data_IF_421093164611
#
_entry.id   IF_421093164611
#
_cell.length_a   1.000
_cell.length_b   1.000
_cell.length_c   1.000
_cell.angle_alpha   90.00
_cell.angle_beta   90.00
_cell.angle_gamma   90.00
#
_symmetry.space_group_name_H-M   'P 1'
#
loop_
_entity.id
_entity.type
_entity.pdbx_description
1 polymer ?
#
# COMPACT_ATOMS: atom_id res chain seq x y z
N UNK A 1 -3.27 5.80 -56.74
CA UNK A 1 -2.74 5.14 -55.38
C UNK A 1 -3.02 3.95 -55.08
N UNK A 2 -2.39 2.96 -55.59
CA UNK A 2 -3.00 0.79 -55.50
C UNK A 2 -2.19 0.86 -53.82
N UNK A 3 -3.38 0.84 -52.95
CA UNK A 3 -2.52 -0.52 -51.88
C UNK A 3 -1.80 -1.66 -52.24
N UNK A 4 -0.92 -2.44 -51.36
CA UNK A 4 -0.46 -3.37 -52.05
C UNK A 4 -1.63 -5.06 -52.00
N UNK A 5 -1.58 -5.59 -52.37
CA UNK A 5 -2.36 -6.71 -52.23
C UNK A 5 -1.51 -7.86 -51.37
N UNK A 6 -1.22 -7.57 -50.06
CA UNK A 6 -1.03 -8.87 -49.36
C UNK A 6 -2.35 -8.83 -47.84
N UNK A 7 -2.50 -7.84 -47.55
CA UNK A 7 -3.53 -7.84 -46.07
C UNK A 7 -4.64 -8.26 -46.34
N UNK A 8 -5.49 -9.14 -47.33
CA UNK A 8 -6.61 -9.72 -47.54
C UNK A 8 -7.40 -10.88 -48.18
N UNK A 9 -6.00 -11.79 -47.28
CA UNK A 9 -6.00 -13.12 -47.04
C UNK A 9 -6.34 -13.80 -45.97
N UNK A 10 -6.24 -13.30 -44.85
CA UNK A 10 -6.56 -14.20 -43.41
C UNK A 10 -7.37 -13.50 -42.58
N UNK A 11 -9.01 -12.87 -43.33
CA UNK A 11 -10.18 -12.50 -42.25
C UNK A 11 -11.03 -13.06 -43.38
N UNK A 12 -11.07 -14.59 -43.14
CA UNK A 12 -12.34 -14.88 -43.80
C UNK A 12 -12.75 -16.44 -42.80
N UNK A 13 -12.18 -16.76 -41.66
CA UNK A 13 -12.53 -18.33 -41.27
C UNK A 13 -12.40 -17.54 -39.23
N UNK A 14 -13.41 -16.87 -38.94
CA UNK A 14 -13.78 -16.84 -37.72
C UNK A 14 -15.14 -18.22 -37.63
N UNK A 15 -14.33 -19.09 -37.05
CA UNK A 15 -15.18 -20.06 -36.71
C UNK A 15 -16.14 -19.88 -35.03
N UNK A 16 -17.23 -19.74 -34.64
CA UNK A 16 -17.20 -19.46 -33.79
C UNK A 16 -16.55 -19.87 -32.28
N UNK A 17 -16.02 -19.15 -31.32
CA UNK A 17 -15.40 -19.72 -30.09
C UNK A 17 -16.68 -20.83 -29.22
N UNK A 18 -17.75 -20.89 -29.63
CA UNK A 18 -18.44 -22.10 -29.67
C UNK A 18 -18.12 -23.29 -29.90
N UNK A 19 -17.36 -23.84 -30.94
CA UNK A 19 -16.87 -24.95 -31.76
C UNK A 19 -15.83 -25.74 -31.31
N UNK A 20 -15.00 -24.83 -30.41
CA UNK A 20 -13.61 -25.26 -29.89
C UNK A 20 -13.68 -26.06 -28.44
N UNK A 21 -14.75 -25.45 -27.80
CA UNK A 21 -15.42 -26.62 -26.58
C UNK A 21 -15.75 -27.75 -26.43
N UNK A 22 -15.88 -28.50 -27.23
CA UNK A 22 -16.63 -29.90 -27.60
C UNK A 22 -15.33 -30.81 -27.89
N UNK A 23 -13.68 -30.62 -27.85
CA UNK A 23 -12.91 -31.30 -28.15
C UNK A 23 -12.23 -31.99 -26.91
N UNK A 24 -12.45 -31.68 -25.65
CA UNK A 24 -12.42 -32.53 -24.50
C UNK A 24 -12.71 -32.44 -24.16
N UNK A 25 -12.57 -34.20 -24.27
CA UNK A 25 -13.24 -34.94 -23.35
C UNK A 25 -12.59 -35.48 -21.70
N UNK A 26 -13.31 -35.62 -20.88
CA UNK A 26 -13.20 -35.68 -19.40
C UNK A 26 -12.12 -36.53 -18.72
N UNK A 27 -11.18 -35.70 -18.32
CA UNK A 27 -10.32 -36.41 -17.59
C UNK A 27 -10.77 -36.75 -16.22
N UNK A 28 -10.88 -38.39 -15.82
CA UNK A 28 -12.04 -38.81 -15.22
C UNK A 28 -12.02 -38.19 -13.58
N UNK A 29 -13.15 -37.85 -12.82
CA UNK A 29 -13.75 -37.32 -11.65
C UNK A 29 -12.40 -36.93 -10.81
N UNK A 30 -11.74 -35.56 -11.09
CA UNK A 30 -11.24 -34.71 -10.17
C UNK A 30 -11.93 -34.66 -9.18
N UNK A 31 -11.57 -35.72 -8.08
CA UNK A 31 -12.75 -35.62 -6.67
C UNK A 31 -12.70 -34.21 -6.60
N UNK A 32 -13.80 -33.62 -5.84
CA UNK A 32 -13.81 -32.28 -4.91
C UNK A 32 -12.85 -31.93 -4.12
N UNK A 33 -12.33 -32.99 -3.71
CA UNK A 33 -10.95 -32.91 -2.61
C UNK A 33 -9.92 -32.32 -3.24
N UNK A 34 -9.55 -32.98 -4.35
CA UNK A 34 -8.87 -31.88 -5.21
C UNK A 34 -8.62 -30.56 -5.86
N UNK A 35 -9.58 -30.64 -6.00
CA UNK A 35 -10.07 -28.59 -6.13
C UNK A 35 -9.79 -27.90 -5.02
N UNK A 36 -10.38 -28.48 -4.12
CA UNK A 36 -9.83 -27.91 -2.56
C UNK A 36 -8.32 -27.70 -2.27
N UNK A 37 -7.67 -28.47 -3.19
CA UNK A 37 -6.26 -28.54 -2.40
C UNK A 37 -5.37 -27.05 -3.69
N UNK A 38 -5.95 -27.00 -4.53
CA UNK A 38 -5.18 -25.86 -5.30
C UNK A 38 -5.67 -24.90 -4.99
N UNK A 39 -6.53 -24.20 -3.96
CA UNK A 39 -6.72 -22.80 -3.53
C UNK A 39 -6.11 -22.95 -2.88
N UNK A 40 -4.89 -22.26 -3.05
CA UNK A 40 -4.11 -21.57 -1.58
C UNK A 40 -5.29 -21.19 -0.86
N UNK A 41 -4.74 -21.70 0.41
CA UNK A 41 -5.50 -21.41 1.46
C UNK A 41 -5.46 -20.06 2.42
N UNK A 42 -4.00 -19.46 1.36
CA UNK A 42 -4.10 -17.41 1.60
C UNK A 42 -5.43 -16.67 1.44
N UNK A 43 -6.59 -17.24 0.71
CA UNK A 43 -7.36 -16.26 0.59
C UNK A 43 -9.14 -16.33 1.24
N UNK A 44 -9.09 -17.38 2.43
CA UNK A 44 -10.28 -17.54 3.11
C UNK A 44 -10.17 -17.59 4.18
N UNK A 45 -8.74 -17.61 4.61
CA UNK A 45 -8.15 -17.86 6.40
C UNK A 45 -8.93 -16.27 7.23
N UNK A 46 -9.93 -16.80 7.80
CA UNK A 46 -10.68 -16.31 8.68
C UNK A 46 -9.52 -15.63 9.97
N UNK A 47 -9.12 -13.94 9.56
CA UNK A 47 -8.22 -13.56 10.32
C UNK A 47 -8.27 -13.46 11.90
N UNK A 48 -7.58 -14.00 12.94
CA UNK A 48 -7.86 -13.55 14.04
C UNK A 48 -8.39 -11.79 14.44
N UNK A 49 -9.56 -11.35 14.75
CA UNK A 49 -9.41 -9.98 15.44
C UNK A 49 -8.72 -9.28 15.77
N UNK A 50 -7.71 -8.32 15.31
CA UNK A 50 -6.73 -7.27 15.97
C UNK A 50 -7.52 -7.14 17.37
N UNK A 51 -7.17 -6.65 18.50
CA UNK A 51 -7.27 -6.02 19.69
C UNK A 51 -6.96 -4.53 19.87
N UNK A 52 -7.39 -3.42 20.06
CA UNK A 52 -6.40 -2.28 20.00
C UNK A 52 -5.50 -1.95 20.60
N UNK A 53 -5.39 -2.85 21.69
CA UNK A 53 -3.38 -3.30 21.66
C UNK A 53 -2.73 -3.79 20.73
N UNK A 54 -3.09 -4.89 19.89
CA UNK A 54 -2.20 -5.52 18.52
C UNK A 54 -2.32 -4.21 17.63
N UNK A 55 -2.84 -3.20 17.62
CA UNK A 55 -2.90 -1.66 16.33
C UNK A 55 -1.51 -1.35 16.58
N UNK A 56 -0.95 -0.74 15.32
CA UNK A 56 0.37 -0.24 15.36
C UNK A 56 -0.13 1.36 15.95
N UNK A 57 0.60 2.31 17.41
CA UNK A 57 0.43 3.29 17.88
C UNK A 57 1.08 4.44 16.46
N UNK A 58 0.07 5.09 15.97
CA UNK A 58 0.91 6.38 14.51
C UNK A 58 -0.15 7.73 15.03
N UNK A 59 0.95 8.26 14.64
CA UNK A 59 0.74 9.87 15.06
C UNK A 59 1.16 10.31 13.68
N UNK A 60 0.37 11.96 13.61
CA UNK A 60 0.68 12.50 12.58
C UNK A 60 1.15 14.09 13.05
N UNK A 61 2.60 14.02 12.39
CA UNK A 61 2.45 15.28 12.59
C UNK A 61 2.62 16.04 11.77
N UNK A 62 1.88 17.63 11.47
CA UNK A 62 1.09 17.89 11.03
C UNK A 62 2.11 19.19 10.33
N UNK A 63 2.14 19.72 9.49
CA UNK A 63 2.81 21.35 8.93
C UNK A 63 0.80 22.04 9.00
N UNK A 64 0.54 22.42 9.92
CA UNK A 64 -0.68 23.11 10.08
C UNK A 64 -0.48 24.05 10.19
N UNK A 65 -1.80 25.12 9.82
CA UNK A 65 -1.82 26.47 10.27
C UNK A 65 -0.90 27.33 11.05
N UNK A 66 -0.88 26.49 11.96
CA UNK A 66 -0.03 26.77 13.20
C UNK A 66 1.56 26.75 13.30
N UNK A 67 1.76 25.86 12.41
CA UNK A 67 2.90 25.70 12.38
C UNK A 67 3.49 26.69 10.89
N UNK A 68 2.40 26.86 9.90
CA UNK A 68 2.98 27.74 8.82
C UNK A 68 3.06 29.67 9.19
N UNK A 69 2.13 29.70 10.47
CA UNK A 69 1.94 31.09 11.26
C UNK A 69 3.06 31.65 12.37
N UNK A 70 3.57 30.13 12.64
CA UNK A 70 4.97 30.25 13.65
C UNK A 70 6.25 30.13 12.84
N UNK A 71 6.34 29.19 11.58
CA UNK A 71 7.85 29.42 11.01
C UNK A 71 7.99 29.82 9.49
N UNK A 72 6.49 30.27 8.97
CA UNK A 72 6.24 31.06 7.69
C UNK A 72 5.68 30.15 6.53
N UNK A 73 6.17 30.40 5.30
CA UNK A 73 5.26 29.66 4.57
C UNK A 73 6.12 28.18 4.01
N UNK A 74 5.13 27.55 3.74
CA UNK A 74 5.64 26.24 2.97
C UNK A 74 6.07 26.67 1.55
N UNK A 75 7.19 25.64 1.02
CA UNK A 75 8.36 24.56 1.94
C UNK A 75 8.74 25.45 2.84
N UNK A 76 8.76 25.01 4.20
CA UNK A 76 9.37 25.65 5.94
C UNK A 76 10.80 25.32 5.20
N UNK A 77 11.84 26.29 5.81
CA UNK A 77 13.19 25.80 6.36
C UNK A 77 13.75 24.48 6.28
N UNK A 78 14.73 23.86 6.11
CA UNK A 78 15.04 22.28 6.42
C UNK A 78 15.30 22.23 7.51
N UNK A 79 16.07 23.14 8.50
CA UNK A 79 16.34 23.36 10.19
C UNK A 79 14.99 23.23 10.83
N UNK A 80 13.80 23.52 10.62
CA UNK A 80 12.57 23.44 10.98
C UNK A 80 12.21 21.60 10.58
N UNK A 81 12.24 20.92 10.09
CA UNK A 81 12.34 19.91 10.23
C UNK A 81 13.47 18.96 10.62
N UNK A 82 14.68 19.45 10.53
CA UNK A 82 15.71 18.91 11.34
C UNK A 82 15.24 18.82 13.07
N UNK A 83 14.31 19.81 13.03
CA UNK A 83 14.36 20.16 14.61
C UNK A 83 13.54 18.91 15.36
N UNK A 84 11.98 18.93 14.53
CA UNK A 84 11.22 17.93 14.08
C UNK A 84 12.17 16.71 14.26
N UNK A 85 12.75 16.32 13.41
CA UNK A 85 13.47 14.66 13.29
C UNK A 85 13.94 14.73 15.03
N UNK A 86 14.69 15.77 15.35
CA UNK A 86 15.67 15.78 16.64
C UNK A 86 14.66 15.16 17.63
N UNK A 87 13.64 16.42 17.55
CA UNK A 87 12.61 16.02 18.71
C UNK A 87 12.09 14.73 18.72
N UNK A 88 11.35 14.00 17.86
CA UNK A 88 10.53 12.88 17.63
C UNK A 88 11.56 11.70 17.82
N UNK A 89 13.31 11.85 17.51
CA UNK A 89 14.23 10.99 18.16
C UNK A 89 14.63 10.84 19.78
N UNK A 90 14.71 12.28 20.16
CA UNK A 90 14.45 12.13 21.44
C UNK A 90 13.49 11.61 22.29
N UNK A 91 12.03 11.45 21.78
CA UNK A 91 11.13 10.53 22.63
C UNK A 91 11.16 9.27 21.82
N UNK A 92 12.06 9.07 20.67
CA UNK A 92 12.24 7.31 20.50
C UNK A 92 10.63 6.94 19.89
N UNK A 93 10.52 7.89 18.90
CA UNK A 93 9.56 7.04 17.91
C UNK A 93 10.38 6.06 17.02
N UNK A 94 9.40 5.24 16.54
CA UNK A 94 9.65 3.82 16.40
C UNK A 94 10.00 4.01 14.59
N UNK A 95 9.74 5.20 14.03
CA UNK A 95 10.10 5.38 12.53
C UNK A 95 8.99 6.55 12.62
N UNK A 96 10.12 7.13 11.87
CA UNK A 96 9.44 9.14 11.30
C UNK A 96 9.70 8.83 9.33
N UNK A 97 8.35 8.81 8.95
CA UNK A 97 7.73 8.92 7.42
C UNK A 97 7.15 10.11 7.25
N UNK A 98 8.20 10.89 6.63
CA UNK A 98 8.44 11.98 6.45
C UNK A 98 7.65 11.61 4.59
N UNK A 99 5.83 12.75 4.68
CA UNK A 99 5.01 12.93 3.17
C UNK A 99 5.46 13.92 2.70
N UNK A 100 6.67 14.53 2.41
CA UNK A 100 7.27 15.69 2.04
C UNK A 100 8.29 15.36 0.98
N UNK A 101 8.33 16.25 -0.70
CA UNK A 101 9.30 15.79 -1.46
C UNK A 101 10.16 16.49 -1.22
N UNK A 102 11.35 16.16 -1.05
CA UNK A 102 12.88 17.02 -1.39
C UNK A 102 13.59 16.85 -2.45
N UNK A 103 13.04 17.03 -3.59
CA UNK A 103 13.88 16.54 -4.43
C UNK A 103 14.46 18.08 -5.22
N UNK A 104 14.27 18.76 -5.24
CA UNK A 104 15.29 20.19 -4.82
C UNK A 104 16.19 20.52 -3.63
N UNK A 105 17.10 21.20 -3.96
CA UNK A 105 18.08 22.16 -3.21
C UNK A 105 17.11 22.97 -2.34
N UNK A 106 17.91 23.53 -1.10
CA UNK A 106 17.24 24.21 -0.35
C UNK A 106 16.91 25.73 -0.96
N UNK A 107 15.96 26.24 -1.10
CA UNK A 107 16.59 27.71 -1.13
C UNK A 107 16.89 29.12 -0.20
N UNK A 108 16.84 28.16 1.11
CA UNK A 108 17.44 28.56 2.16
C UNK A 108 19.40 28.17 2.27
N UNK A 109 19.80 27.67 1.16
CA UNK A 109 21.34 27.48 1.04
C UNK A 109 21.54 26.16 1.59
N UNK A 110 22.99 25.24 1.20
CA UNK A 110 23.30 24.20 1.42
C UNK A 110 23.17 23.64 2.84
N UNK A 111 23.66 24.32 3.83
CA UNK A 111 23.62 24.27 5.26
C UNK A 111 22.44 23.93 5.99
N UNK A 112 20.93 24.45 4.98
CA UNK A 112 20.11 24.09 5.65
C UNK A 112 19.60 22.61 5.23
N UNK A 113 19.88 21.72 4.18
CA UNK A 113 19.88 20.23 3.36
C UNK A 113 20.97 20.08 4.20
N UNK A 114 22.00 20.15 4.95
CA UNK A 114 23.09 19.50 5.47
C UNK A 114 22.87 19.59 6.77
N UNK A 115 21.97 20.36 7.50
CA UNK A 115 21.65 20.64 8.90
C UNK A 115 20.58 19.41 8.84
N UNK A 116 19.65 19.04 8.04
CA UNK A 116 18.30 18.19 7.69
C UNK A 116 19.29 16.58 7.75
N UNK A 117 19.81 16.84 6.71
CA UNK A 117 20.53 15.55 6.79
C UNK A 117 21.20 14.63 7.56
N UNK A 118 21.89 15.67 8.48
CA UNK A 118 22.36 15.26 9.89
C UNK A 118 21.50 14.61 10.89
N UNK A 119 19.90 15.31 11.32
CA UNK A 119 19.64 14.91 11.59
C UNK A 119 18.97 13.78 11.10
N UNK A 120 18.11 13.34 10.07
CA UNK A 120 18.13 11.97 9.72
C UNK A 120 19.16 11.14 9.63
N UNK A 121 20.24 11.51 9.30
CA UNK A 121 21.29 10.07 9.67
C UNK A 121 21.77 10.14 11.38
N UNK A 122 21.38 10.81 12.05
CA UNK A 122 21.16 10.38 13.51
C UNK A 122 20.47 9.56 14.22
N UNK A 123 19.03 10.21 13.94
CA UNK A 123 17.86 9.23 13.69
C UNK A 123 18.07 8.03 13.28
N UNK A 124 18.44 8.01 12.15
CA UNK A 124 18.40 6.75 12.01
C UNK A 124 17.37 5.54 11.08
N UNK A 125 16.29 6.20 11.55
CA UNK A 125 14.63 5.37 11.18
C UNK A 125 13.87 6.02 10.16
N UNK A 126 14.11 7.06 9.92
CA UNK A 126 13.48 8.07 8.97
C UNK A 126 13.40 7.53 7.47
N UNK A 127 12.15 7.77 7.09
CA UNK A 127 11.91 7.15 5.29
C UNK A 127 11.43 8.79 4.97
N UNK A 128 12.07 8.65 3.38
CA UNK A 128 11.66 10.14 2.79
C UNK A 128 10.76 9.58 1.45
N UNK A 129 9.91 10.65 0.75
CA UNK A 129 9.03 10.63 0.18
C UNK A 129 9.79 10.47 -1.18
N UNK A 130 10.01 9.37 -2.24
CA UNK A 130 10.12 10.08 -4.06
C UNK A 130 8.79 9.77 -4.37
N UNK A 131 9.06 10.91 -5.98
CA UNK A 131 7.70 10.27 -6.65
C UNK A 131 8.46 9.18 -7.73
N UNK A 132 7.32 9.10 -9.09
CA UNK A 132 7.67 8.95 -10.02
C UNK A 132 7.22 9.46 -11.14
N UNK A 133 8.13 9.94 -12.60
CA UNK A 133 7.46 10.25 -13.58
C UNK A 133 7.16 8.95 -14.59
N UNK A 134 6.58 9.49 -15.91
CA UNK A 134 6.81 8.49 -16.49
C UNK A 134 8.43 7.85 -17.18
N UNK A 135 9.27 8.62 -16.91
CA UNK A 135 10.49 8.34 -17.05
C UNK A 135 11.76 7.67 -16.09
N UNK A 136 11.29 8.29 -14.85
CA UNK A 136 11.81 7.97 -13.89
C UNK A 136 11.58 8.26 -12.79
N UNK A 137 11.80 7.37 -11.68
CA UNK A 137 11.69 8.05 -10.19
C UNK A 137 12.49 8.90 -10.04
N UNK A 138 12.04 10.01 -9.21
CA UNK A 138 12.11 11.35 -8.90
C UNK A 138 12.59 11.16 -6.86
N UNK A 139 14.02 10.77 -6.82
CA UNK A 139 14.27 11.15 -5.06
C UNK A 139 14.41 12.46 -4.92
N UNK A 140 14.60 12.08 -3.07
CA UNK A 140 15.10 13.14 -2.73
C UNK A 140 16.79 13.89 -2.95
N UNK A 141 17.23 15.12 -2.80
CA UNK A 141 17.99 14.89 -2.93
C UNK A 141 19.32 14.48 -2.25
N UNK A 142 20.09 14.27 -3.14
CA UNK A 142 21.42 13.12 -2.75
C UNK A 142 21.92 12.92 -1.06
N UNK A 143 22.06 14.22 -0.60
CA UNK A 143 22.46 14.49 0.72
C UNK A 143 21.26 13.69 1.69
N UNK A 144 20.15 14.01 1.68
CA UNK A 144 19.17 13.30 2.49
C UNK A 144 18.84 12.17 2.17
N UNK A 145 18.84 11.79 0.73
CA UNK A 145 18.88 10.55 0.92
C UNK A 145 20.34 9.39 0.89
N UNK A 146 21.26 9.53 0.83
CA UNK A 146 22.26 9.19 1.93
C UNK A 146 21.78 8.82 3.29
N UNK A 147 21.44 9.67 3.81
CA UNK A 147 21.07 9.56 5.13
C UNK A 147 20.04 8.65 5.77
N UNK A 148 18.93 8.81 4.90
CA UNK A 148 17.57 7.87 4.98
C UNK A 148 17.81 6.91 4.98
N UNK A 149 17.04 5.91 5.80
CA UNK A 149 16.74 5.01 6.73
C UNK A 149 15.95 4.12 4.86
N UNK A 150 15.27 4.40 4.42
CA UNK A 150 14.60 4.25 2.97
C UNK A 150 13.95 5.67 2.31
N UNK A 151 14.10 4.86 0.56
CA UNK A 151 13.02 5.66 0.13
C UNK A 151 11.78 5.29 -0.49
N UNK A 152 10.47 5.57 -0.57
CA UNK A 152 9.53 4.96 -0.95
C UNK A 152 8.35 6.62 -1.72
N UNK A 153 8.03 5.85 -1.96
CA UNK A 153 6.58 6.69 -2.80
C UNK A 153 5.19 6.95 -2.44
N UNK A 154 4.51 8.13 -2.99
CA UNK A 154 3.35 8.59 -2.39
C UNK A 154 2.53 8.64 -3.04
N UNK A 155 2.36 7.93 -4.18
CA UNK A 155 1.45 7.47 -4.64
C UNK A 155 0.18 7.07 -4.15
N UNK A 156 -1.19 7.69 -4.32
CA UNK A 156 -2.66 7.00 -4.17
C UNK A 156 -2.88 6.80 -5.29
N UNK A 157 -4.07 5.82 -5.45
CA UNK A 157 -4.96 5.37 -6.45
C UNK A 157 -6.60 5.88 -6.07
N UNK A 158 -7.20 6.30 -7.18
CA UNK A 158 -8.33 6.74 -6.87
C UNK A 158 -9.25 6.46 -7.52
N UNK A 159 -8.99 6.14 -8.53
CA UNK A 159 -9.66 5.29 -9.68
C UNK A 159 -10.88 6.22 -10.40
N UNK A 160 -11.63 5.98 -10.47
CA UNK A 160 -12.81 6.69 -11.72
C UNK A 160 -13.62 7.48 -10.94
N UNK A 161 -13.86 7.41 -9.42
CA UNK A 161 -14.56 8.28 -8.55
C UNK A 161 -13.49 9.46 -8.05
N UNK A 162 -12.61 9.81 -8.05
CA UNK A 162 -11.77 10.02 -7.86
C UNK A 162 -11.50 10.27 -6.07
N UNK A 163 -11.87 9.33 -5.16
CA UNK A 163 -11.67 8.92 -4.33
C UNK A 163 -10.40 7.78 -4.24
N UNK A 164 -9.77 8.39 -3.11
CA UNK A 164 -8.37 7.35 -2.78
C UNK A 164 -9.51 6.13 -2.19
N UNK A 165 -8.63 4.90 -2.69
CA UNK A 165 -9.27 3.17 -2.70
C UNK A 165 -8.12 2.62 -2.61
N UNK A 166 -6.93 2.80 -3.08
CA UNK A 166 -6.02 2.01 -2.70
C UNK A 166 -4.51 2.78 -3.27
N UNK A 167 -3.21 1.91 -2.54
CA UNK A 167 -2.35 2.52 -3.14
C UNK A 167 -1.32 1.10 -4.28
N UNK A 168 -0.64 1.64 -5.01
CA UNK A 168 0.12 0.88 -5.72
C UNK A 168 1.23 0.27 -4.73
N UNK A 169 1.91 -1.25 -4.06
CA UNK A 169 3.04 -1.61 -3.36
C UNK A 169 4.15 -0.81 -3.88
N UNK A 170 4.18 -0.89 -5.38
CA UNK A 170 5.76 -0.63 -5.87
C UNK A 170 5.21 0.21 -6.91
N UNK A 171 5.92 1.21 -7.22
CA UNK A 171 5.86 2.03 -8.21
C UNK A 171 7.53 1.63 -9.44
N UNK A 172 7.50 1.96 -10.63
CA UNK A 172 8.64 2.02 -11.29
C UNK A 172 8.66 3.02 -12.51
N UNK A 173 9.60 3.51 -12.82
CA UNK A 173 9.83 4.27 -14.25
C UNK A 173 10.11 3.46 -15.38
N UNK A 174 9.57 3.92 -16.89
CA UNK A 174 9.37 2.99 -17.87
C UNK A 174 10.89 2.33 -17.87
N UNK A 175 12.30 3.31 -17.95
CA UNK A 175 12.79 2.40 -18.62
C UNK A 175 14.13 1.57 -17.32
N UNK A 176 13.66 1.51 -16.02
CA UNK A 176 14.21 1.02 -15.46
C UNK A 176 13.64 -0.41 -14.63
N UNK A 177 14.51 -0.82 -14.30
CA UNK A 177 14.22 -2.11 -12.89
C UNK A 177 13.61 -1.98 -11.76
N UNK A 178 14.19 -0.55 -11.65
CA UNK A 178 14.34 -0.52 -10.31
C UNK A 178 12.76 0.22 -9.53
N UNK A 179 12.55 -0.71 -8.89
CA UNK A 179 11.20 -0.25 -8.14
C UNK A 179 11.49 0.04 -6.48
N UNK A 180 10.79 1.65 -6.10
CA UNK A 180 10.49 1.56 -5.10
C UNK A 180 8.88 1.24 -4.29
N UNK A 181 9.29 1.06 -2.88
CA UNK A 181 8.04 0.45 -2.03
C UNK A 181 7.04 1.89 -2.79
N UNK A 182 5.60 1.52 -1.98
CA UNK A 182 4.74 2.84 -1.20
C UNK A 182 5.62 3.03 -0.16
N UNK A 183 5.34 4.01 0.40
CA UNK A 183 5.75 4.95 1.73
C UNK A 183 4.84 3.77 3.15
N UNK A 184 3.48 3.35 2.95
CA UNK A 184 3.07 2.48 3.70
C UNK A 184 3.90 1.00 4.02
N UNK A 185 4.10 0.80 2.57
CA UNK A 185 5.00 -0.57 2.83
C UNK A 185 6.41 -0.60 3.36
N UNK A 186 6.87 0.65 3.08
CA UNK A 186 8.20 0.52 3.24
C UNK A 186 8.03 1.28 5.29
N UNK A 187 7.05 1.92 5.45
CA UNK A 187 7.11 2.06 7.17
C UNK A 187 6.52 0.53 7.55
N UNK A 188 5.85 -0.46 6.86
CA UNK A 188 5.32 -1.45 7.56
C UNK A 188 6.31 -2.49 7.60
N UNK A 189 7.69 -2.50 6.44
CA UNK A 189 8.60 -3.09 6.11
C UNK A 189 9.62 -2.97 7.78
N UNK A 190 9.65 -2.13 7.85
CA UNK A 190 10.89 -1.55 8.99
C UNK A 190 10.46 -1.53 10.34
N UNK A 191 9.38 -0.44 10.24
CA UNK A 191 8.66 -1.22 11.85
C UNK A 191 8.51 -2.95 12.00
N UNK A 192 7.92 -3.87 11.19
CA UNK A 192 8.07 -5.25 11.76
C UNK A 192 9.06 -6.04 11.56
N UNK A 193 10.05 -5.14 10.91
CA UNK A 193 11.92 -5.45 10.60
C UNK A 193 11.85 -6.72 9.90
N UNK A 194 11.55 -6.69 9.05
CA UNK A 194 10.87 -7.92 7.72
C UNK A 194 12.39 -7.13 6.82
N UNK A 195 13.30 -7.95 6.52
CA UNK A 195 14.65 -7.61 5.58
C UNK A 195 14.28 -8.49 4.57
N UNK A 196 13.55 -9.55 4.14
CA UNK A 196 13.18 -10.10 2.50
C UNK A 196 12.73 -8.79 1.92
N UNK A 197 12.99 -9.12 0.41
CA UNK A 197 12.85 -8.27 -0.48
C UNK A 197 10.84 -8.35 -0.73
N UNK A 198 10.52 -7.83 -1.03
CA UNK A 198 8.97 -7.62 -1.54
C UNK A 198 9.12 -8.12 -2.97
N UNK A 199 8.02 -9.34 -3.11
CA UNK A 199 7.55 -9.95 -4.29
C UNK A 199 6.20 -9.42 -4.71
N UNK A 200 5.98 -9.66 -6.22
CA UNK A 200 4.50 -9.85 -6.24
C UNK A 200 4.48 -11.07 -7.20
N UNK A 201 3.53 -11.97 -6.62
CA UNK A 201 3.00 -13.09 -6.78
C UNK A 201 1.94 -13.15 -7.32
N UNK A 202 1.64 -13.85 -9.01
CA UNK A 202 0.17 -14.03 -9.57
C UNK A 202 0.55 -15.12 -10.29
N UNK A 203 -1.04 -15.88 -10.11
CA UNK A 203 -1.73 -16.77 -10.35
C UNK A 203 -2.28 -17.89 -9.69
N UNK A 204 -3.40 -17.60 -8.72
CA UNK A 204 -4.26 -18.81 -8.68
C UNK A 204 -5.20 -18.95 -9.76
N UNK A 205 -4.85 -20.00 -9.86
CA UNK A 205 -5.33 -20.74 -10.77
C UNK A 205 -6.98 -20.67 -10.27
N UNK A 206 -7.20 -21.22 -8.63
CA UNK A 206 -8.41 -21.40 -7.76
C UNK A 206 -8.98 -20.20 -8.36
N UNK A 207 -8.24 -18.62 -8.20
CA UNK A 207 -8.78 -17.83 -7.65
C UNK A 207 -9.62 -17.58 -9.15
N UNK A 208 -8.68 -17.49 -10.23
CA UNK A 208 -9.27 -17.23 -11.41
C UNK A 208 -10.95 -18.53 -11.44
N UNK A 209 -11.07 -20.01 -11.12
CA UNK A 209 -12.01 -20.36 -11.19
C UNK A 209 -12.94 -20.34 -10.40
N UNK A 210 -13.00 -19.39 -9.03
CA UNK A 210 -14.11 -19.27 -8.41
C UNK A 210 -14.56 -17.25 -7.79
N UNK A 211 -13.41 -16.85 -8.70
CA UNK A 211 -13.53 -15.32 -8.69
C UNK A 211 -13.59 -14.22 -9.65
N UNK A 212 -13.70 -15.45 -11.19
CA UNK A 212 -12.96 -15.06 -12.60
C UNK A 212 -12.38 -14.19 -12.69
N UNK A 213 -11.24 -13.92 -11.76
CA UNK A 213 -9.79 -12.86 -11.84
C UNK A 213 -8.68 -13.12 -11.14
N UNK A 214 -7.71 -13.05 -11.77
CA UNK A 214 -6.68 -13.60 -10.82
C UNK A 214 -6.25 -12.46 -9.44
N UNK A 215 -6.03 -13.10 -8.29
CA UNK A 215 -5.74 -12.60 -7.29
C UNK A 215 -4.15 -12.75 -7.31
N UNK A 216 -3.67 -11.16 -6.97
CA UNK A 216 -2.09 -11.16 -6.95
C UNK A 216 -2.41 -10.99 -5.45
N UNK A 217 -0.88 -11.27 -4.84
CA UNK A 217 -0.27 -11.06 -3.38
C UNK A 217 0.81 -10.88 -3.57
N UNK A 218 0.70 -9.68 -2.62
CA UNK A 218 2.39 -8.89 -2.17
C UNK A 218 2.84 -9.54 -1.05
N UNK A 219 3.83 -10.48 -1.10
CA UNK A 219 4.86 -10.95 0.07
C UNK A 219 6.05 -10.37 0.38
N UNK A 220 5.89 -10.49 1.61
CA UNK A 220 7.42 -9.83 2.45
C UNK A 220 7.29 -11.11 3.26
N UNK A 221 8.54 -11.23 3.28
CA UNK A 221 8.71 -12.67 3.62
C UNK A 221 7.50 -13.85 3.33
N UNK A 222 7.62 -14.43 4.80
CA UNK A 222 6.11 -15.28 4.90
C UNK A 222 5.38 -14.75 5.50
N UNK A 223 4.73 -13.10 5.26
CA UNK A 223 3.63 -12.64 5.10
C UNK A 223 2.93 -12.36 3.80
N UNK A 224 1.93 -11.92 4.13
CA UNK A 224 0.94 -11.79 2.15
C UNK A 224 0.65 -10.77 2.97
N UNK A 225 -0.31 -9.76 1.71
CA UNK A 225 -0.90 -8.23 1.60
C UNK A 225 -1.88 -8.91 0.31
N UNK A 226 -3.46 -9.15 0.31
CA UNK A 226 -4.00 -9.29 -0.76
C UNK A 226 -3.92 -8.18 -1.63
N UNK A 227 -4.43 -7.84 -2.75
CA UNK A 227 -4.16 -7.04 -4.08
C UNK A 227 -5.10 -7.09 -4.94
N UNK A 228 -5.45 -6.26 -5.04
CA UNK A 228 -7.32 -5.86 -5.95
C UNK A 228 -7.05 -5.49 -7.28
N UNK A 229 -7.82 -5.69 -8.34
CA UNK A 229 -7.80 -4.51 -8.87
C UNK A 229 -6.52 -4.23 -10.17
N UNK A 230 -5.64 -5.05 -10.54
CA UNK A 230 -4.57 -5.05 -11.15
C UNK A 230 -3.21 -4.71 -10.48
N UNK A 231 -3.23 -4.89 -9.23
CA UNK A 231 -1.83 -4.84 -8.40
C UNK A 231 -2.28 -3.93 -7.02
N UNK A 232 -3.32 -3.40 -6.69
CA UNK A 232 -3.48 -2.32 -5.84
C UNK A 232 -3.98 -3.01 -4.50
N UNK A 233 -2.98 -2.71 -3.09
CA UNK A 233 -3.46 -2.49 -1.84
C UNK A 233 -4.21 -2.33 -1.59
N UNK A 234 -5.39 -2.68 -0.98
CA UNK A 234 -6.84 -1.73 -0.77
C UNK A 234 -6.51 -0.85 0.79
N UNK A 235 -6.69 0.01 1.32
CA UNK A 235 -6.75 1.32 2.33
C UNK A 235 -7.73 0.96 3.27
N UNK A 236 -7.98 0.54 4.57
CA UNK A 236 -8.93 0.51 5.51
C UNK A 236 -8.52 1.47 6.35
N UNK A 237 -9.74 2.75 5.86
CA UNK A 237 -9.95 4.14 6.65
C UNK A 237 -10.49 3.54 8.10
N UNK A 238 -9.57 4.43 9.51
CA UNK A 238 -10.21 4.34 10.69
C UNK A 238 -11.24 4.73 11.15
N UNK A 239 -11.85 5.88 10.24
CA UNK A 239 -12.81 6.77 10.09
C UNK A 239 -12.73 8.09 9.45
N UNK A 240 -13.66 9.03 10.27
CA UNK A 240 -13.62 10.57 9.02
C UNK A 240 -12.01 11.15 9.87
N UNK A 241 -12.01 12.15 9.03
CA UNK A 241 -10.90 12.99 9.30
C UNK A 241 -10.08 13.41 10.96
N UNK A 242 -9.03 13.30 11.25
CA UNK A 242 -8.93 13.74 12.95
C UNK A 242 -9.12 12.37 13.67
N UNK A 243 -9.20 11.13 12.13
CA UNK A 243 -9.34 9.72 13.46
C UNK A 243 -7.86 9.29 13.96
N UNK A 244 -6.80 9.54 13.58
CA UNK A 244 -5.33 9.82 13.98
C UNK A 244 -4.82 10.63 14.68
N UNK A 245 -4.72 10.23 15.85
CA UNK A 245 -4.10 11.31 16.92
C UNK A 245 -3.03 12.80 15.98
N UNK A 246 -3.03 13.78 15.95
CA UNK A 246 -2.18 14.48 15.03
C UNK A 246 -1.94 15.60 15.93
N UNK A 247 -0.19 15.85 16.03
CA UNK A 247 0.13 16.84 16.46
C UNK A 247 0.52 18.39 15.85
N UNK A 248 0.52 19.57 15.83
CA UNK A 248 1.27 20.70 15.02
C UNK A 248 3.03 20.12 15.29
N UNK A 249 3.37 20.40 14.15
CA UNK A 249 4.88 19.91 14.34
C UNK A 249 5.02 21.76 14.99
N UNK A 250 5.08 22.65 14.99
CA UNK A 250 5.13 23.71 15.75
C UNK A 250 5.16 23.54 17.46
N UNK A 251 4.10 22.59 17.80
CA UNK A 251 4.03 21.76 19.08
C UNK A 251 4.89 20.58 19.84
N UNK A 252 5.44 20.03 18.74
CA UNK A 252 6.66 19.14 18.59
C UNK A 252 8.21 19.50 18.88
N UNK A 253 8.30 21.04 18.25
CA UNK A 253 9.35 21.21 17.87
C UNK A 253 9.71 22.58 18.84
N UNK A 254 8.53 23.05 19.63
CA UNK A 254 8.36 23.73 20.91
C UNK A 254 8.78 23.14 22.28
N UNK A 255 8.89 21.48 22.08
CA UNK A 255 8.52 21.33 23.28
C UNK A 255 7.40 20.73 24.05
N UNK A 256 6.37 20.96 23.32
CA UNK A 256 4.73 20.84 23.97
C UNK A 256 4.31 19.40 24.00
N UNK A 257 4.75 18.86 23.31
CA UNK A 257 4.18 17.42 23.08
C UNK A 257 5.08 16.63 24.12
N UNK A 258 4.40 15.60 25.22
CA UNK A 258 5.05 14.54 26.04
C UNK A 258 5.96 13.30 25.71
N UNK A 259 6.72 12.83 26.20
CA UNK A 259 7.22 11.84 25.45
C UNK A 259 6.28 10.68 25.61
N UNK A 260 5.41 10.23 25.90
CA UNK A 260 4.14 9.49 25.83
C UNK A 260 3.83 9.26 24.91
N UNK A 261 3.02 10.76 23.90
CA UNK A 261 2.93 10.50 23.30
C UNK A 261 3.84 10.22 21.68
N UNK A 262 4.77 10.29 21.76
CA UNK A 262 5.64 10.13 20.64
C UNK A 262 6.39 8.39 21.13
N UNK A 263 6.77 8.06 22.05
CA UNK A 263 7.18 6.89 22.23
C UNK A 263 7.13 5.57 22.02
N UNK A 264 7.60 5.00 21.00
CA UNK A 264 7.62 3.93 20.13
C UNK A 264 6.67 3.52 19.05
N UNK A 265 5.94 5.15 18.36
CA UNK A 265 5.00 5.27 17.53
C UNK A 265 5.82 5.73 16.31
N UNK A 266 4.61 5.15 15.07
CA UNK A 266 5.23 5.66 13.44
C UNK A 266 4.59 7.17 13.59
N UNK A 267 5.42 7.72 13.10
CA UNK A 267 5.38 9.32 13.45
C UNK A 267 5.11 9.63 11.45
N UNK A 268 3.93 10.28 11.23
CA UNK A 268 4.18 10.67 9.65
C UNK A 268 4.31 12.32 9.52
N UNK A 269 5.11 12.90 9.12
CA UNK A 269 4.74 14.19 9.03
C UNK A 269 4.66 14.63 7.60
N UNK A 270 4.28 15.66 7.67
CA UNK A 270 3.13 15.87 6.63
C UNK A 270 1.76 17.24 6.30
N UNK A 271 2.09 17.78 5.18
CA UNK A 271 1.41 18.86 5.18
C UNK A 271 -0.35 18.20 5.58
N UNK A 272 -0.63 19.17 6.47
CA UNK A 272 -2.45 18.79 7.05
C UNK A 272 -2.84 20.26 7.22
N UNK A 273 -3.35 20.76 5.86
CA UNK A 273 -3.96 22.28 5.82
C UNK A 273 -4.39 21.97 4.19
N UNK A 274 -5.55 22.77 3.96
CA UNK A 274 -6.11 23.26 2.84
C UNK A 274 -5.75 23.05 1.59
N UNK A 275 -5.94 22.22 0.37
CA UNK A 275 -5.32 22.51 -0.97
C UNK A 275 -4.34 21.00 -1.28
N UNK A 276 -3.86 20.17 0.77
CA UNK A 276 -3.44 18.83 -0.09
C UNK A 276 -4.47 17.72 0.49
N UNK A 277 -5.53 17.92 0.46
CA UNK A 277 -6.86 16.49 0.73
C UNK A 277 -7.23 16.20 -0.08
N UNK A 278 -7.99 14.48 -0.14
CA UNK A 278 -8.20 13.82 -0.53
C UNK A 278 -9.50 13.44 -0.15
N UNK A 279 -10.25 12.95 -1.22
CA UNK A 279 -11.54 12.80 -0.97
C UNK A 279 -11.37 11.36 -0.56
N UNK A 280 -12.17 10.59 0.37
CA UNK A 280 -11.96 9.27 0.64
C UNK A 280 -13.29 8.94 0.80
N UNK A 281 -13.44 7.44 1.07
CA UNK A 281 -14.73 6.77 1.27
C UNK A 281 -15.49 7.12 2.68
N UNK A 282 -14.60 7.76 3.81
CA UNK A 282 -15.21 8.37 4.94
C UNK A 282 -15.24 9.48 4.75
N UNK A 283 -14.96 10.43 3.81
CA UNK A 283 -14.44 11.82 4.19
C UNK A 283 -13.70 12.89 3.07
N UNK A 284 -13.38 13.88 3.88
CA UNK A 284 -12.26 14.54 2.97
C UNK A 284 -10.95 14.81 3.72
N UNK A 285 -9.65 14.18 4.06
CA UNK A 285 -8.92 13.68 4.35
C UNK A 285 -7.53 14.47 3.88
N UNK A 286 -6.59 15.07 4.87
CA UNK A 286 -5.02 15.23 4.32
C UNK A 286 -4.62 14.04 3.88
N UNK A 287 -3.87 13.63 2.68
CA UNK A 287 -2.90 12.81 2.13
C UNK A 287 -1.97 12.43 2.68
N UNK A 288 -1.24 13.14 4.36
CA UNK A 288 -0.91 12.46 4.97
C UNK A 288 -1.64 11.63 5.87
N UNK A 289 -2.64 12.03 6.65
CA UNK A 289 -3.93 10.92 7.09
C UNK A 289 -4.14 9.39 6.30
N UNK A 290 -4.71 9.88 5.33
CA UNK A 290 -4.61 8.69 4.11
C UNK A 290 -3.11 7.66 4.37
N UNK A 291 -2.30 8.13 3.85
CA UNK A 291 -1.00 7.37 4.43
C UNK A 291 -0.87 6.91 5.68
N UNK A 292 -1.29 7.26 6.25
CA UNK A 292 -0.74 6.61 8.02
C UNK A 292 -2.40 5.41 7.79
N UNK A 293 -3.04 5.73 7.36
CA UNK A 293 -4.28 4.52 7.53
C UNK A 293 -3.88 3.38 6.26
N UNK A 294 -3.50 3.83 5.26
CA UNK A 294 -2.69 2.55 4.50
C UNK A 294 -1.70 2.04 5.40
N UNK A 295 -0.50 2.60 5.84
CA UNK A 295 0.38 2.15 6.22
C UNK A 295 -0.48 1.22 7.77
N UNK A 296 -1.04 1.45 8.45
CA UNK A 296 -1.91 0.91 9.64
C UNK A 296 -2.42 -0.32 8.63
N UNK A 297 -3.29 -0.35 7.69
CA UNK A 297 -3.64 -1.44 6.82
C UNK A 297 -2.82 -1.93 6.65
N UNK A 298 -1.89 -1.97 6.54
CA UNK A 298 -0.36 -2.55 5.62
C UNK A 298 -0.16 -3.80 7.06
N UNK A 299 0.30 -3.03 7.83
CA UNK A 299 1.29 -3.77 9.15
C UNK A 299 0.18 -4.91 9.66
N UNK A 300 -1.59 -4.02 10.03
CA UNK A 300 -2.41 -4.99 10.13
C UNK A 300 -2.67 -6.39 9.21
N UNK A 301 -2.49 -6.38 7.83
CA UNK A 301 -2.48 -7.34 7.18
C UNK A 301 -1.24 -8.41 7.37
N UNK A 302 -0.12 -7.88 7.49
CA UNK A 302 0.84 -8.64 7.73
C UNK A 302 1.27 -9.30 9.35
N UNK A 303 0.84 -8.17 10.40
CA UNK A 303 0.47 -9.19 11.74
C UNK A 303 -0.64 -10.30 11.87
N UNK A 304 -1.43 -10.06 11.25
CA UNK A 304 -2.38 -10.94 11.17
C UNK A 304 -2.16 -12.42 10.71
N UNK A 305 -2.44 -13.01 11.85
CA UNK A 305 -1.73 -14.32 11.61
C UNK A 305 -3.21 -15.16 11.41
N UNK A 306 -2.94 -16.44 10.77
CA UNK A 306 -4.10 -17.40 9.88
C UNK A 306 -4.55 -17.81 11.35
N UNK A 307 -6.08 -17.94 11.20
CA UNK A 307 -6.91 -18.72 12.21
C UNK A 307 -6.12 -20.12 12.31
N UNK A 308 -6.42 -20.27 13.26
CA UNK A 308 -4.97 -22.12 13.53
C UNK A 308 -7.08 -22.54 13.24
N UNK A 309 -7.14 -23.26 12.96
CA UNK A 309 -8.69 -24.52 12.69
C UNK A 309 -9.57 -24.59 11.51
N UNK A 310 -8.99 -23.73 10.63
CA UNK A 310 -10.56 -23.48 9.52
C UNK A 310 -10.17 -24.48 8.28
N UNK A 311 -9.13 -25.63 8.69
CA UNK A 311 -9.22 -26.46 7.52
C UNK A 311 -10.59 -27.73 7.33
N UNK A 312 -11.08 -27.59 8.10
CA UNK A 312 -12.52 -28.58 8.59
C UNK A 312 -13.99 -27.93 7.20
N UNK A 313 -14.28 -26.92 7.13
CA UNK A 313 -15.31 -26.53 6.79
C UNK A 313 -15.09 -25.72 4.96
N UNK A 314 -14.74 -25.52 4.52
CA UNK A 314 -14.49 -25.47 3.03
C UNK A 314 -15.14 -26.33 2.54
N UNK A 315 -14.72 -27.51 2.75
CA UNK A 315 -14.98 -28.61 1.94
C UNK A 315 -16.87 -29.17 2.19
N UNK A 316 -17.40 -28.58 3.47
CA UNK A 316 -19.01 -28.72 3.53
C UNK A 316 -19.58 -27.72 2.63
N UNK A 317 -19.43 -26.89 2.30
CA UNK A 317 -19.96 -26.18 1.80
C UNK A 317 -19.94 -26.10 0.22
N UNK A 318 -18.76 -26.69 -0.03
CA UNK A 318 -18.31 -27.06 -1.90
C UNK A 318 -19.18 -28.24 -2.18
N UNK A 319 -19.25 -29.13 -1.08
CA UNK A 319 -19.65 -30.50 -1.12
C UNK A 319 -21.54 -30.18 -1.13
N UNK A 320 -21.89 -29.40 -0.69
CA UNK A 320 -23.46 -29.41 -0.25
C UNK A 320 -23.47 -28.61 -1.99
N UNK A 321 -22.96 -27.93 -2.43
CA UNK A 321 -23.05 -26.99 -4.00
C UNK A 321 -22.80 -28.30 -5.19
N UNK A 322 -22.09 -28.97 -5.13
CA UNK A 322 -21.49 -30.37 -5.96
C UNK A 322 -22.75 -30.98 -6.11
N UNK A 323 -23.54 -31.18 -4.88
CA UNK A 323 -25.04 -32.37 -4.40
C UNK A 323 -26.02 -31.69 -5.17
N UNK A 324 -25.97 -30.46 -5.57
CA UNK A 324 -27.40 -29.96 -6.27
C UNK A 324 -27.66 -30.58 -7.54
N UNK A 325 -28.50 -31.50 -7.72
CA UNK A 325 -29.35 -32.05 -8.70
C UNK A 325 -29.49 -30.79 -10.12
N UNK A 326 -28.91 -31.58 -11.00
CA UNK A 326 -28.38 -30.23 -12.44
C UNK A 326 -30.30 -30.02 -12.66
N UNK A 327 -30.40 -28.98 -13.26
CA UNK A 327 -31.73 -28.02 -13.88
C UNK A 327 -32.13 -28.92 -14.94
N UNK A 328 -31.49 -30.33 -15.45
CA UNK A 328 -32.08 -30.63 -17.14
C UNK A 328 -32.75 -32.09 -16.59
N UNK A 329 -33.26 -32.29 -15.47
CA UNK A 329 -34.21 -33.59 -15.10
C UNK A 329 -35.50 -33.24 -15.21
N UNK A 330 -36.22 -32.08 -16.19
CA UNK A 330 -37.55 -31.88 -16.18
C UNK A 330 -38.09 -31.70 -17.59
N UNK A 331 -38.31 -32.90 -17.80
CA UNK A 331 -38.99 -33.09 -19.38
C UNK A 331 -39.94 -34.57 -19.07
N UNK A 332 -40.82 -34.00 -19.45
CA UNK A 332 -42.00 -35.31 -19.53
C UNK A 332 -42.37 -36.63 -18.80
N UNK A 333 -43.66 -36.29 -18.12
CA UNK A 333 -44.78 -36.94 -18.32
C UNK A 333 -45.90 -35.80 -18.14
#
# INVERSE_FOLDING_TARGET
MKMPRHFLQTISRRKSATENLRAFRPFGAVSAAALLMLIPTACAQKKRALTPADEPRVAIIAVDGKTIRTFGSFPLKRGVYADCVDALTRHSAAIIAINILFDLPSSHGRQEDERFARAIGRAGNVILLATADEEKIIYPIGALKKNARAVAHGEMWTGNSMRVKGIAPLARASDKVKFIPALAFAVAREYIGVKEPMSIEGNSLAAVLLFGMPLHVLKLGNMSVPLYNGGLAKISYKGPAGSIETFSLADVVSGKIGAEKIRGRICFVGYASPGGDHETPVGIMSGTEAQANAAITVINHLRAKPATGFRANAAVTVINHLRAPSPEAVKTR
#
